data_IF_840749002947
#
_entry.id   IF_840749002947
#
_cell.length_a   1.000
_cell.length_b   1.000
_cell.length_c   1.000
_cell.angle_alpha   90.00
_cell.angle_beta   90.00
_cell.angle_gamma   90.00
#
_symmetry.space_group_name_H-M   'P 1'
#
loop_
_entity.id
_entity.type
_entity.pdbx_description
1 polymer ?
#
# COMPACT_ATOMS: atom_id res chain seq x y z
N UNK A 1 31.38 -43.38 18.34
CA UNK A 1 30.80 -43.26 19.10
C UNK A 1 29.72 -42.09 18.03
N UNK A 2 28.52 -42.87 18.20
CA UNK A 2 27.75 -42.40 17.04
C UNK A 2 27.00 -41.45 17.37
N UNK A 3 26.71 -39.67 17.09
CA UNK A 3 26.21 -38.91 17.21
C UNK A 3 24.95 -38.78 16.54
N UNK A 4 23.69 -38.87 15.90
CA UNK A 4 22.88 -38.60 15.66
C UNK A 4 22.28 -37.54 16.41
N UNK A 5 22.05 -36.46 14.98
CA UNK A 5 21.14 -35.61 15.19
C UNK A 5 19.73 -35.09 14.81
N UNK A 6 18.86 -35.85 15.29
CA UNK A 6 17.79 -35.43 14.62
C UNK A 6 16.70 -34.21 14.75
N UNK A 7 16.98 -33.55 13.37
CA UNK A 7 16.49 -32.38 13.01
C UNK A 7 15.12 -32.19 12.67
N UNK A 8 14.06 -32.02 13.65
CA UNK A 8 13.31 -31.38 13.33
C UNK A 8 12.53 -30.32 12.55
N UNK A 9 12.07 -30.23 11.37
CA UNK A 9 12.04 -29.28 10.13
C UNK A 9 10.87 -28.49 10.55
N UNK A 10 10.25 -27.29 11.59
CA UNK A 10 8.81 -26.33 11.81
C UNK A 10 8.65 -26.06 10.17
N UNK A 11 7.69 -26.68 9.57
CA UNK A 11 7.25 -25.86 8.31
C UNK A 11 6.28 -24.82 9.22
N UNK A 12 7.04 -23.52 9.67
CA UNK A 12 5.95 -22.17 9.41
C UNK A 12 5.38 -21.96 7.83
N UNK A 13 4.21 -22.08 7.89
CA UNK A 13 3.10 -21.19 6.81
C UNK A 13 3.15 -20.38 6.90
N UNK A 14 3.75 -19.57 6.01
CA UNK A 14 3.76 -18.14 5.47
C UNK A 14 2.41 -17.83 5.19
N UNK A 15 1.66 -17.37 5.58
CA UNK A 15 0.56 -16.99 5.02
C UNK A 15 0.92 -15.39 4.17
N UNK A 16 0.69 -15.11 3.21
CA UNK A 16 0.91 -14.38 2.43
C UNK A 16 -0.27 -12.81 2.36
N UNK A 17 0.09 -11.68 2.61
CA UNK A 17 -0.36 -10.51 3.20
C UNK A 17 -1.53 -10.32 1.83
N UNK A 18 -2.57 -10.18 2.21
CA UNK A 18 -3.36 -10.05 0.45
C UNK A 18 -3.48 -8.75 0.84
N UNK A 19 -3.13 -7.47 -0.53
CA UNK A 19 -3.15 -6.59 -0.89
C UNK A 19 -4.93 -5.94 -0.53
N UNK A 20 -5.35 -5.20 0.51
CA UNK A 20 -6.81 -4.26 0.66
C UNK A 20 -7.28 -3.95 -0.68
N UNK A 21 -8.07 -3.66 -0.91
CA UNK A 21 -8.93 -3.06 -2.14
C UNK A 21 -9.34 -2.09 -1.56
N UNK A 22 -9.35 -0.71 -2.65
CA UNK A 22 -10.07 0.40 -2.16
C UNK A 22 -10.73 0.77 -3.17
N UNK A 23 -11.72 1.75 -3.20
CA UNK A 23 -12.20 2.59 -3.97
C UNK A 23 -11.77 4.28 -3.91
N UNK A 24 -10.99 5.47 -4.96
CA UNK A 24 -10.86 6.12 -5.49
C UNK A 24 -11.84 6.80 -4.66
N UNK A 25 -12.19 7.79 -3.65
CA UNK A 25 -13.38 8.65 -3.98
C UNK A 25 -12.85 10.10 -3.96
N UNK A 26 -13.02 11.07 -4.81
CA UNK A 26 -12.45 12.28 -4.62
C UNK A 26 -13.90 13.41 -4.99
N UNK A 27 -13.94 14.68 -4.99
CA UNK A 27 -14.84 15.65 -5.06
C UNK A 27 -15.54 15.74 -6.96
N UNK A 28 -14.70 14.83 -7.44
CA UNK A 28 -15.38 14.45 -8.81
C UNK A 28 -14.16 14.83 -9.82
N UNK A 29 -12.74 15.19 -9.64
CA UNK A 29 -11.48 15.36 -10.09
C UNK A 29 -10.44 13.63 -9.98
N UNK A 30 -10.47 13.49 -11.21
CA UNK A 30 -8.81 12.44 -10.83
C UNK A 30 -7.93 12.88 -9.44
N UNK A 31 -7.78 11.13 -9.01
CA UNK A 31 -6.42 11.71 -8.11
C UNK A 31 -5.22 11.81 -8.86
N UNK A 32 -4.51 12.72 -8.43
CA UNK A 32 -2.44 12.47 -8.83
C UNK A 32 -2.05 11.08 -8.68
N UNK A 33 -1.50 10.25 -9.44
CA UNK A 33 -0.20 9.46 -8.90
C UNK A 33 0.73 10.02 -9.16
N UNK A 34 1.69 9.83 -8.05
CA UNK A 34 3.06 10.96 -7.41
C UNK A 34 4.00 9.73 -7.86
N UNK A 35 5.16 9.66 -7.91
CA UNK A 35 6.88 9.25 -7.69
C UNK A 35 7.29 8.90 -6.52
N UNK A 36 7.14 9.65 -5.74
CA UNK A 36 7.03 9.62 -4.44
C UNK A 36 6.03 9.99 -3.13
N UNK A 37 5.86 9.93 -1.53
CA UNK A 37 4.86 9.66 -1.05
C UNK A 37 4.79 11.55 -0.83
N UNK A 38 4.97 12.70 -1.52
CA UNK A 38 5.12 13.73 -1.26
C UNK A 38 3.81 14.72 -2.52
N UNK A 39 3.95 15.66 -1.84
CA UNK A 39 2.81 16.22 -2.79
C UNK A 39 3.46 17.45 -3.72
N UNK A 40 4.57 17.77 -3.59
CA UNK A 40 6.07 18.06 -4.16
C UNK A 40 6.59 17.21 -5.07
N UNK A 41 6.18 15.86 -5.22
CA UNK A 41 6.83 15.00 -5.91
C UNK A 41 6.51 15.28 -7.24
N UNK A 42 6.63 14.69 -8.66
CA UNK A 42 6.29 14.60 -9.96
C UNK A 42 5.01 13.72 -10.04
N UNK A 43 4.12 14.19 -10.69
CA UNK A 43 2.77 13.29 -11.12
C UNK A 43 3.40 12.62 -12.15
N UNK A 44 2.86 11.29 -11.94
CA UNK A 44 3.58 10.18 -13.09
C UNK A 44 1.85 9.88 -13.51
N UNK A 45 1.08 10.40 -12.79
CA UNK A 45 -0.29 9.13 -13.50
C UNK A 45 -1.24 10.08 -12.79
N UNK A 46 -2.82 9.82 -12.99
CA UNK A 46 -3.70 9.87 -12.55
C UNK A 46 -4.91 8.57 -12.17
N UNK A 47 -5.76 8.22 -11.34
CA UNK A 47 -6.69 7.49 -11.21
C UNK A 47 -7.76 7.94 -10.91
N UNK A 48 -9.05 7.58 -12.09
CA UNK A 48 -10.22 8.08 -11.94
C UNK A 48 -11.19 8.24 -10.64
N UNK A 49 -11.78 8.62 -10.17
CA UNK A 49 -12.78 9.03 -9.50
C UNK A 49 -14.08 7.35 -9.42
N UNK A 50 -14.48 7.06 -8.56
CA UNK A 50 -14.79 5.35 -8.17
C UNK A 50 -13.96 4.23 -9.16
N UNK A 51 -12.49 4.59 -9.28
CA UNK A 51 -12.14 3.76 -9.89
C UNK A 51 -11.62 2.76 -8.49
N UNK A 52 -11.66 1.25 -9.29
CA UNK A 52 -11.02 0.49 -7.57
C UNK A 52 -9.58 0.44 -7.67
N UNK A 53 -8.76 0.27 -7.13
CA UNK A 53 -7.55 0.15 -6.68
C UNK A 53 -6.88 -0.92 -5.43
N UNK A 54 -6.07 -1.70 -5.93
CA UNK A 54 -5.22 -2.31 -4.55
C UNK A 54 -4.52 -1.36 -4.21
N UNK A 55 -4.50 -1.74 -2.97
CA UNK A 55 -3.34 -1.05 -1.89
C UNK A 55 -2.50 -2.09 -1.87
N UNK A 56 -1.24 -2.10 -2.11
CA UNK A 56 -0.04 -3.02 -2.20
C UNK A 56 0.84 -2.48 -0.83
N UNK A 57 1.24 -1.02 -0.58
CA UNK A 57 2.29 -0.84 0.52
C UNK A 57 2.01 0.60 1.21
N UNK A 58 1.46 0.85 2.28
CA UNK A 58 1.53 1.95 2.67
C UNK A 58 2.86 2.72 3.40
N UNK A 59 3.09 3.96 2.80
CA UNK A 59 4.42 4.49 3.30
C UNK A 59 3.46 6.13 4.10
N UNK A 60 4.38 6.58 4.97
CA UNK A 60 4.24 8.09 5.58
C UNK A 60 4.80 8.54 4.62
N UNK A 61 4.20 10.19 4.55
CA UNK A 61 4.41 11.46 3.32
C UNK A 61 3.88 12.49 3.95
N UNK A 62 3.84 13.39 3.07
CA UNK A 62 3.13 14.82 3.69
C UNK A 62 1.96 14.64 3.69
N UNK A 63 1.48 15.24 4.21
CA UNK A 63 -0.23 15.40 5.10
C UNK A 63 -1.23 15.82 3.78
N UNK A 64 -2.14 15.46 3.82
CA UNK A 64 -3.24 15.43 2.60
C UNK A 64 -4.63 15.29 3.12
N UNK A 65 -5.40 16.39 3.04
CA UNK A 65 -6.54 16.36 3.73
C UNK A 65 -7.84 16.08 2.24
N UNK A 66 -8.57 15.03 2.37
CA UNK A 66 -9.41 14.57 1.59
C UNK A 66 -11.19 14.03 1.95
N UNK A 67 -11.90 13.47 1.02
CA UNK A 67 -12.99 13.09 1.45
C UNK A 67 -13.21 12.29 2.63
N UNK A 68 -12.26 11.38 2.75
CA UNK A 68 -12.02 10.67 4.05
C UNK A 68 -11.80 10.84 5.51
N UNK A 69 -10.83 12.73 5.63
CA UNK A 69 -10.31 13.74 6.31
C UNK A 69 -8.76 13.61 6.16
N UNK A 70 -7.69 13.78 7.33
CA UNK A 70 -6.36 14.53 7.03
C UNK A 70 -5.51 13.18 6.70
N UNK A 71 -4.85 12.73 6.45
CA UNK A 71 -4.07 11.76 6.11
C UNK A 71 -2.48 12.03 5.91
N UNK A 72 -1.55 11.03 6.10
CA UNK A 72 -0.24 11.37 5.81
C UNK A 72 0.13 9.53 5.23
N UNK A 73 -0.92 8.62 4.89
CA UNK A 73 -0.85 7.62 4.55
C UNK A 73 -0.42 7.56 3.14
N UNK A 74 0.41 7.33 2.47
CA UNK A 74 0.25 6.98 0.86
C UNK A 74 0.52 5.76 0.25
N UNK A 75 -0.01 5.13 -0.44
CA UNK A 75 0.02 3.88 -1.62
C UNK A 75 1.48 4.07 -2.23
N UNK A 76 2.16 3.20 -2.63
CA UNK A 76 3.17 2.83 -3.13
C UNK A 76 3.48 2.31 -5.10
#
# INVERSE_FOLDING_TARGET
MKFSLAIAALVATIASAQAATGTVRTSGSALSIRASPSTSAKIVGSVKNGAKVKIDCTARGTTVSGKYGTSNLWDH
#
